data_IF_443597228918
#
_entry.id   IF_443597228918
#
_cell.length_a   1.000
_cell.length_b   1.000
_cell.length_c   1.000
_cell.angle_alpha   90.00
_cell.angle_beta   90.00
_cell.angle_gamma   90.00
#
_symmetry.space_group_name_H-M   'P 1'
#
loop_
_entity.id
_entity.type
_entity.pdbx_description
1 polymer ?
#
# COMPACT_ATOMS: atom_id res chain seq x y z
N UNK A 1 -7.13 -0.13 -2.95
CA UNK A 1 -6.52 -1.22 -3.73
C UNK A 1 -7.84 -1.69 -3.96
N UNK A 2 -8.39 -2.26 -5.10
CA UNK A 2 -9.13 -2.14 -6.04
C UNK A 2 -8.87 -3.50 -7.02
N UNK A 3 -10.53 -4.50 -7.43
CA UNK A 3 -9.97 -5.40 -7.88
C UNK A 3 -11.02 -5.34 -9.30
N UNK A 4 -10.43 -5.27 -10.92
CA UNK A 4 -11.33 -5.25 -12.14
C UNK A 4 -11.49 -7.17 -12.43
N UNK A 5 -12.51 -6.42 -13.55
CA UNK A 5 -12.49 -7.27 -14.28
C UNK A 5 -11.95 -7.78 -15.67
N UNK A 6 -11.33 -8.78 -16.30
CA UNK A 6 -10.85 -8.43 -17.77
C UNK A 6 -11.31 -7.75 -18.44
N UNK A 7 -10.63 -6.84 -19.15
CA UNK A 7 -11.30 -5.78 -20.04
C UNK A 7 -12.29 -4.83 -19.77
N UNK A 8 -12.20 -4.58 -18.03
CA UNK A 8 -13.11 -3.31 -17.79
C UNK A 8 -11.81 -2.08 -16.89
N UNK A 9 -12.12 -0.79 -17.04
CA UNK A 9 -11.25 -0.01 -16.69
C UNK A 9 -12.45 0.33 -14.99
N UNK A 10 -13.64 -0.28 -14.67
CA UNK A 10 -14.36 -0.04 -13.62
C UNK A 10 -13.80 -1.24 -12.58
N UNK A 11 -13.50 -0.61 -11.18
CA UNK A 11 -13.28 -1.62 -10.41
C UNK A 11 -14.78 -2.42 -9.57
N UNK A 12 -15.04 -3.27 -9.70
CA UNK A 12 -16.35 -4.49 -9.14
C UNK A 12 -16.21 -4.54 -7.48
N UNK A 13 -14.83 -4.08 -7.10
CA UNK A 13 -15.04 -3.67 -5.40
C UNK A 13 -13.51 -2.86 -5.29
N UNK A 14 -13.69 -1.94 -4.28
CA UNK A 14 -12.48 -1.70 -3.36
C UNK A 14 -12.26 -1.38 -2.13
N UNK A 15 -11.22 -1.37 -1.50
CA UNK A 15 -11.22 -1.43 0.10
C UNK A 15 -9.84 -0.77 0.26
N UNK A 16 -9.21 -0.76 1.69
CA UNK A 16 -8.32 -0.40 2.33
C UNK A 16 -7.20 -1.77 2.47
N UNK A 17 -6.38 -1.31 2.58
CA UNK A 17 -5.45 -2.49 3.44
C UNK A 17 -4.21 -2.07 4.22
N UNK A 18 -3.65 -2.32 5.44
CA UNK A 18 -2.61 -1.88 5.82
C UNK A 18 -2.03 -2.94 6.28
N UNK A 19 -0.31 -3.03 6.21
CA UNK A 19 0.56 -4.26 5.96
C UNK A 19 1.79 -3.27 7.36
N UNK A 20 1.59 -4.60 8.15
CA UNK A 20 2.75 -4.39 9.15
C UNK A 20 3.79 -5.54 9.03
N UNK A 21 5.53 -4.47 8.72
CA UNK A 21 6.30 -5.43 9.01
C UNK A 21 6.75 -6.39 10.52
N UNK A 22 7.20 -7.27 10.38
CA UNK A 22 7.41 -8.47 11.24
C UNK A 22 8.65 -8.92 11.56
N UNK A 23 8.93 -9.30 12.56
CA UNK A 23 10.36 -9.99 12.39
C UNK A 23 9.68 -11.58 12.51
N UNK A 24 10.19 -12.36 12.04
CA UNK A 24 9.84 -13.79 11.31
C UNK A 24 9.88 -14.37 12.66
N UNK A 25 10.86 -14.60 13.46
CA UNK A 25 10.67 -15.26 14.85
C UNK A 25 10.08 -15.05 16.16
N UNK A 26 10.80 -13.53 16.22
CA UNK A 26 9.80 -13.07 17.51
C UNK A 26 8.77 -12.66 17.67
N UNK A 27 7.76 -12.54 16.32
CA UNK A 27 6.75 -11.71 15.90
C UNK A 27 6.14 -10.56 16.52
N UNK A 28 7.40 -9.37 16.78
CA UNK A 28 7.53 -7.86 17.21
C UNK A 28 7.10 -7.47 15.66
N UNK A 29 6.79 -5.71 15.72
CA UNK A 29 6.71 -5.22 14.98
C UNK A 29 8.42 -4.77 14.55
N UNK A 30 8.51 -4.74 12.93
CA UNK A 30 9.95 -3.65 12.64
C UNK A 30 9.54 -2.86 11.56
N UNK A 31 11.07 -1.97 11.48
CA UNK A 31 10.92 -0.97 10.21
C UNK A 31 10.96 -1.56 9.04
N UNK A 32 9.95 -0.62 8.70
CA UNK A 32 9.86 -1.00 6.80
C UNK A 32 11.23 -1.27 6.28
N UNK A 33 11.58 -2.20 5.85
CA UNK A 33 13.26 -2.52 5.02
C UNK A 33 13.30 -1.10 3.88
N UNK A 34 14.35 -0.77 3.73
CA UNK A 34 14.76 0.99 3.13
C UNK A 34 14.12 0.60 1.69
N UNK A 35 14.66 -0.69 0.97
CA UNK A 35 14.15 -1.01 -0.40
C UNK A 35 12.38 -0.82 -0.96
N UNK A 36 11.42 -1.56 0.28
CA UNK A 36 10.08 -1.72 0.19
C UNK A 36 9.68 0.15 0.74
N UNK A 37 10.23 0.89 1.26
CA UNK A 37 10.18 1.86 1.58
C UNK A 37 10.10 2.73 0.55
N UNK A 38 11.28 3.32 -0.23
CA UNK A 38 11.70 3.49 -1.30
C UNK A 38 10.96 3.39 -2.79
N UNK A 39 10.34 2.10 -2.86
CA UNK A 39 9.51 2.17 -4.13
C UNK A 39 7.75 2.29 -3.67
N UNK A 40 7.60 2.09 -1.96
CA UNK A 40 6.36 2.89 -1.88
C UNK A 40 6.17 4.56 -1.84
N UNK A 41 7.22 5.17 -1.29
CA UNK A 41 7.39 6.23 -1.77
C UNK A 41 7.05 7.05 -2.93
N UNK A 42 7.46 5.95 -4.56
CA UNK A 42 6.72 6.71 -5.52
C UNK A 42 5.44 6.49 -6.06
N UNK A 43 4.62 5.66 -5.10
CA UNK A 43 3.23 5.98 -4.90
C UNK A 43 2.54 6.72 -4.18
N UNK A 44 3.20 7.35 -3.36
CA UNK A 44 2.55 8.36 -2.67
C UNK A 44 1.96 9.50 -3.62
N UNK A 45 0.85 9.72 -3.54
CA UNK A 45 0.05 10.80 -4.27
C UNK A 45 0.34 12.10 -3.31
N UNK A 46 0.84 13.30 -3.66
CA UNK A 46 0.94 14.33 -2.86
C UNK A 46 -0.56 14.96 -2.45
N UNK A 47 -1.06 14.77 -1.83
CA UNK A 47 -2.27 15.36 -1.67
C UNK A 47 -2.28 16.97 -1.17
N UNK A 48 -2.18 17.57 -2.73
CA UNK A 48 -2.18 19.42 -2.74
C UNK A 48 -3.34 19.76 -2.13
N UNK A 49 -4.42 19.33 -1.34
CA UNK A 49 -5.34 19.94 -0.48
C UNK A 49 -5.83 21.41 -0.53
N UNK A 50 -6.02 22.38 -1.16
CA UNK A 50 -6.27 24.06 -0.57
C UNK A 50 -7.10 24.14 -0.16
N UNK A 51 -6.49 24.34 1.16
CA UNK A 51 -7.57 24.46 2.42
C UNK A 51 -8.29 25.70 2.19
#
# INVERSE_FOLDING_TARGET
VAIFTSGDDEPVAHGHFVHVFVDRERRNAVPIPERIRDALATLVVTDEHPS
#
